data_IF_088753187205
#
_entry.id   IF_088753187205
#
_cell.length_a   1.000
_cell.length_b   1.000
_cell.length_c   1.000
_cell.angle_alpha   90.00
_cell.angle_beta   90.00
_cell.angle_gamma   90.00
#
_symmetry.space_group_name_H-M   'P 1'
#
loop_
_entity.id
_entity.type
_entity.pdbx_description
1 polymer ?
#
# COMPACT_ATOMS: atom_id res chain seq x y z
N UNK A 1 9.36 -38.90 -56.08
CA UNK A 1 10.56 -38.30 -56.61
C UNK A 1 11.49 -37.59 -55.52
N UNK A 2 12.71 -38.77 -55.58
CA UNK A 2 13.93 -38.39 -54.51
C UNK A 2 14.96 -37.19 -54.45
N UNK A 3 14.88 -36.84 -53.97
CA UNK A 3 16.59 -35.77 -54.08
C UNK A 3 17.14 -36.31 -52.43
N UNK A 4 18.28 -36.48 -52.71
CA UNK A 4 18.90 -36.89 -51.30
C UNK A 4 20.38 -35.90 -51.00
N UNK A 5 20.50 -35.43 -49.75
CA UNK A 5 22.18 -35.12 -49.40
C UNK A 5 22.64 -33.49 -49.77
N UNK A 6 23.68 -33.45 -49.28
CA UNK A 6 24.23 -34.06 -48.23
C UNK A 6 25.61 -33.28 -47.11
N UNK A 7 25.90 -33.46 -45.55
CA UNK A 7 26.69 -33.33 -44.66
C UNK A 7 27.90 -32.20 -44.18
N UNK A 8 27.90 -31.79 -42.94
CA UNK A 8 29.34 -31.84 -42.01
C UNK A 8 28.86 -31.04 -40.68
N UNK A 9 28.78 -31.70 -39.53
CA UNK A 9 29.86 -31.92 -38.45
C UNK A 9 31.18 -30.76 -38.35
N UNK A 10 31.00 -30.70 -37.04
CA UNK A 10 32.20 -29.92 -36.03
C UNK A 10 31.61 -30.18 -34.24
N UNK A 11 31.79 -30.76 -33.75
CA UNK A 11 33.17 -30.16 -32.76
C UNK A 11 32.16 -29.93 -31.33
N UNK A 12 32.47 -30.27 -30.46
CA UNK A 12 33.03 -31.14 -29.33
C UNK A 12 34.46 -30.35 -28.68
N UNK A 13 33.81 -30.06 -27.27
CA UNK A 13 34.99 -29.49 -26.33
C UNK A 13 33.97 -29.41 -25.17
N UNK A 14 33.81 -30.65 -24.36
CA UNK A 14 35.66 -31.08 -23.92
C UNK A 14 36.35 -30.27 -22.92
N UNK A 15 35.51 -30.12 -21.85
CA UNK A 15 36.29 -29.17 -20.97
C UNK A 15 36.08 -30.30 -19.27
N UNK A 16 36.99 -30.93 -18.88
CA UNK A 16 37.38 -31.72 -17.87
C UNK A 16 37.79 -30.85 -16.55
N UNK A 17 36.54 -30.90 -15.33
CA UNK A 17 36.35 -30.59 -14.16
C UNK A 17 37.28 -31.09 -12.97
N UNK A 18 38.94 -30.60 -12.96
CA UNK A 18 39.88 -31.03 -11.67
C UNK A 18 39.13 -31.00 -10.33
N UNK A 19 39.05 -31.80 -9.45
CA UNK A 19 38.85 -31.69 -8.28
C UNK A 19 40.12 -31.10 -7.83
N UNK A 20 40.02 -30.27 -6.85
CA UNK A 20 40.91 -30.45 -5.31
C UNK A 20 40.37 -30.39 -3.46
N UNK A 21 40.22 -31.71 -3.55
CA UNK A 21 40.34 -31.74 -1.48
C UNK A 21 40.22 -31.18 -0.91
N UNK A 22 38.96 -31.48 -0.24
CA UNK A 22 39.00 -31.13 1.27
C UNK A 22 40.28 -31.31 2.18
N UNK A 23 39.93 -30.69 3.66
CA UNK A 23 40.58 -31.67 4.60
C UNK A 23 39.43 -31.29 5.83
N UNK A 24 39.21 -32.40 6.48
CA UNK A 24 38.43 -31.90 7.89
C UNK A 24 39.75 -31.78 8.83
N UNK A 25 39.43 -31.01 9.65
CA UNK A 25 39.69 -31.46 11.40
C UNK A 25 38.82 -29.64 11.99
N UNK A 26 37.83 -30.45 12.69
CA UNK A 26 37.72 -29.68 14.16
C UNK A 26 38.51 -28.29 14.75
N UNK A 27 37.33 -27.93 15.66
CA UNK A 27 36.91 -27.56 16.60
C UNK A 27 38.04 -26.04 17.08
N UNK A 28 37.47 -25.13 17.27
CA UNK A 28 37.29 -24.56 18.75
C UNK A 28 36.60 -22.77 18.68
N UNK A 29 35.65 -22.95 20.05
CA UNK A 29 35.18 -21.84 20.36
C UNK A 29 36.07 -20.97 20.66
N UNK A 30 35.19 -19.51 20.13
CA UNK A 30 36.16 -18.30 20.90
C UNK A 30 34.79 -17.43 20.58
N UNK A 31 33.93 -16.61 21.72
CA UNK A 31 33.23 -15.58 21.32
C UNK A 31 34.40 -14.49 20.50
N UNK A 32 33.93 -13.13 19.83
CA UNK A 32 34.68 -12.60 19.29
C UNK A 32 34.01 -11.34 18.97
N UNK A 33 33.98 -10.20 19.44
CA UNK A 33 33.31 -8.92 20.19
C UNK A 33 33.80 -7.96 18.80
N UNK A 34 32.50 -6.88 18.22
CA UNK A 34 33.05 -6.71 17.17
C UNK A 34 34.27 -5.32 17.34
N UNK A 35 35.35 -5.73 16.83
CA UNK A 35 36.73 -4.79 16.70
C UNK A 35 36.09 -3.13 16.07
N UNK A 36 35.73 -2.65 16.97
CA UNK A 36 36.12 -1.32 16.60
C UNK A 36 37.42 -0.61 16.09
N UNK A 37 37.61 -0.11 14.90
CA UNK A 37 38.74 0.34 14.33
C UNK A 37 39.02 1.57 15.17
N UNK A 38 40.64 1.96 15.30
CA UNK A 38 40.85 2.90 15.80
C UNK A 38 41.14 4.53 15.69
N UNK A 39 40.46 5.30 16.52
CA UNK A 39 40.29 6.86 16.02
C UNK A 39 41.68 7.22 15.85
N UNK A 40 41.37 8.09 14.62
CA UNK A 40 42.94 8.56 14.05
C UNK A 40 42.76 10.12 15.18
N UNK A 41 43.98 10.81 15.02
CA UNK A 41 44.11 11.48 16.27
C UNK A 41 43.55 13.15 15.56
N UNK A 42 43.01 13.71 17.37
CA UNK A 42 42.77 15.08 17.32
C UNK A 42 44.03 16.28 16.80
N UNK A 43 42.75 17.16 15.79
CA UNK A 43 43.78 18.09 15.55
C UNK A 43 42.75 18.52 13.78
N UNK A 44 41.68 18.78 13.64
CA UNK A 44 41.00 19.62 12.83
C UNK A 44 39.86 19.93 12.87
N UNK A 45 39.22 21.19 13.13
CA UNK A 45 38.05 22.12 13.42
C UNK A 45 37.25 21.75 11.91
N UNK A 46 36.25 20.68 11.78
CA UNK A 46 35.83 20.25 10.94
C UNK A 46 34.18 20.99 11.08
N UNK A 47 34.52 22.23 10.77
CA UNK A 47 33.11 22.73 10.53
C UNK A 47 31.88 21.76 9.98
N UNK A 48 30.77 22.30 10.50
CA UNK A 48 29.70 20.81 10.53
C UNK A 48 29.38 20.63 8.96
N UNK A 49 30.15 19.94 8.32
CA UNK A 49 29.56 19.77 7.13
C UNK A 49 28.21 19.21 6.90
N UNK A 50 26.97 19.79 6.17
CA UNK A 50 25.82 19.76 6.04
C UNK A 50 25.90 17.92 5.73
N UNK A 51 25.03 17.22 6.20
CA UNK A 51 25.13 15.77 5.79
C UNK A 51 24.54 16.11 4.60
N UNK A 52 24.84 15.56 3.66
CA UNK A 52 23.61 15.03 2.60
C UNK A 52 22.89 14.77 3.18
N UNK A 53 21.09 15.24 3.43
CA UNK A 53 20.04 14.47 3.11
C UNK A 53 19.46 13.42 2.14
N UNK A 54 20.02 12.49 2.96
CA UNK A 54 20.33 11.22 2.39
C UNK A 54 18.61 10.49 2.35
N UNK A 55 17.50 10.77 2.53
CA UNK A 55 16.34 9.92 1.71
C UNK A 55 15.57 11.18 1.64
N UNK A 56 14.68 10.87 0.39
CA UNK A 56 13.84 12.29 -0.32
C UNK A 56 12.38 11.88 0.99
N UNK A 57 12.11 10.73 1.08
CA UNK A 57 10.96 10.25 2.10
C UNK A 57 10.98 11.16 3.50
N UNK A 58 12.16 10.81 3.76
CA UNK A 58 12.21 11.39 5.67
C UNK A 58 12.60 13.17 5.45
N UNK A 59 13.11 13.85 4.69
CA UNK A 59 12.45 15.25 4.51
C UNK A 59 10.96 15.26 4.13
N UNK A 60 10.71 14.97 3.53
CA UNK A 60 9.27 15.28 3.31
C UNK A 60 8.27 15.28 4.21
N UNK A 61 8.18 13.93 5.22
CA UNK A 61 8.24 13.74 6.48
C UNK A 61 8.24 14.86 7.62
N UNK A 62 9.60 14.96 7.37
CA UNK A 62 9.71 15.68 8.73
C UNK A 62 9.37 17.19 8.31
N UNK A 63 9.66 17.93 6.95
CA UNK A 63 9.26 19.22 6.75
C UNK A 63 7.57 19.50 6.72
N UNK A 64 6.92 18.03 6.35
CA UNK A 64 5.63 18.24 6.94
C UNK A 64 5.37 18.26 7.72
N UNK A 65 5.72 17.95 8.91
CA UNK A 65 5.31 17.37 10.07
C UNK A 65 5.86 19.04 10.81
N UNK A 66 6.88 19.63 10.74
CA UNK A 66 7.63 20.99 11.21
C UNK A 66 6.85 22.19 10.86
N UNK A 67 6.76 22.24 9.43
CA UNK A 67 5.95 23.31 8.84
C UNK A 67 4.45 23.87 8.97
N UNK A 68 3.63 22.22 9.27
CA UNK A 68 2.77 22.40 9.91
C UNK A 68 2.17 22.27 11.19
N UNK A 69 3.32 22.34 11.77
CA UNK A 69 3.14 22.52 13.32
C UNK A 69 2.13 20.86 13.73
N UNK A 70 2.67 19.68 13.34
CA UNK A 70 1.68 18.38 13.64
C UNK A 70 2.67 17.79 14.66
N UNK A 71 3.95 18.17 14.59
CA UNK A 71 4.76 17.47 15.79
C UNK A 71 6.18 18.37 15.92
N UNK A 72 6.26 19.02 16.83
CA UNK A 72 7.52 19.96 17.41
C UNK A 72 8.37 19.48 18.26
N UNK A 73 9.53 18.82 18.42
CA UNK A 73 10.45 18.72 19.92
C UNK A 73 9.75 17.04 20.15
N UNK A 74 9.37 15.72 19.36
CA UNK A 74 8.21 14.91 19.69
C UNK A 74 7.07 14.98 20.54
N UNK A 75 6.87 16.60 20.42
CA UNK A 75 5.28 16.72 21.01
C UNK A 75 4.16 17.05 20.06
N UNK A 76 3.17 15.93 19.59
CA UNK A 76 1.87 16.16 18.92
C UNK A 76 1.27 17.31 19.44
N UNK A 77 1.19 18.29 18.67
CA UNK A 77 0.87 19.76 18.83
C UNK A 77 -0.80 20.10 17.94
N UNK A 78 -0.71 18.98 16.97
CA UNK A 78 -2.20 19.36 16.45
C UNK A 78 -2.82 17.89 16.22
N UNK A 79 -4.18 17.86 16.08
CA UNK A 79 -5.01 16.66 16.05
C UNK A 79 -5.96 17.10 14.58
N UNK A 80 -6.16 18.06 14.41
CA UNK A 80 -7.47 18.54 13.27
C UNK A 80 -7.27 17.78 11.91
N UNK A 81 -8.20 17.68 11.54
CA UNK A 81 -8.49 16.88 10.01
C UNK A 81 -7.72 17.24 9.05
N UNK A 82 -7.13 18.38 9.25
CA UNK A 82 -6.01 19.32 8.48
C UNK A 82 -4.81 18.94 8.18
N UNK A 83 -4.45 18.73 9.73
CA UNK A 83 -2.91 17.81 10.46
C UNK A 83 -3.07 16.38 9.87
N UNK A 84 -4.13 15.37 9.83
CA UNK A 84 -4.25 14.41 9.53
C UNK A 84 -4.40 14.42 7.75
N UNK A 85 -5.13 14.98 6.98
CA UNK A 85 -4.66 15.19 6.03
C UNK A 85 -3.39 15.16 5.05
N UNK A 86 -2.29 16.07 6.03
CA UNK A 86 -1.45 16.01 5.36
C UNK A 86 -0.55 14.56 6.27
N UNK A 87 -0.43 14.14 7.54
CA UNK A 87 -0.39 12.34 7.41
C UNK A 87 -0.67 11.63 6.72
N UNK A 88 -2.03 11.77 5.72
CA UNK A 88 -2.59 10.73 4.83
C UNK A 88 -1.70 10.91 3.62
N UNK A 89 -1.24 12.13 3.58
CA UNK A 89 -0.13 12.36 1.84
C UNK A 89 1.14 12.16 1.93
N UNK A 90 1.53 12.34 3.49
CA UNK A 90 2.95 11.35 3.56
C UNK A 90 2.59 10.12 3.79
N UNK A 91 2.02 9.38 3.89
CA UNK A 91 1.46 8.05 4.19
C UNK A 91 1.60 7.50 2.26
N UNK A 92 0.36 7.88 1.81
CA UNK A 92 0.27 7.96 0.17
C UNK A 92 1.85 7.90 -0.26
N UNK A 93 2.50 8.99 -0.14
CA UNK A 93 4.00 9.03 -1.00
C UNK A 93 5.29 7.59 -0.41
N UNK A 94 4.50 7.03 0.63
CA UNK A 94 5.92 6.06 1.20
C UNK A 94 6.08 4.89 -0.05
N UNK A 95 5.32 4.39 -0.20
CA UNK A 95 5.57 3.55 -1.47
C UNK A 95 6.17 3.68 -2.51
N UNK A 96 6.21 4.86 -3.76
CA UNK A 96 6.95 5.59 -4.50
C UNK A 96 7.89 5.97 -4.24
N UNK A 97 8.35 6.29 -2.91
CA UNK A 97 9.52 6.81 -2.57
C UNK A 97 10.33 5.86 -1.89
N UNK A 98 9.98 4.69 -1.49
CA UNK A 98 10.33 3.51 -1.21
C UNK A 98 11.51 3.16 -2.12
N UNK A 99 10.57 3.30 -3.37
CA UNK A 99 11.58 2.48 -4.81
C UNK A 99 12.43 3.95 -5.03
N UNK A 100 12.49 4.64 -4.49
CA UNK A 100 13.49 5.71 -4.96
C UNK A 100 14.29 6.00 -4.12
N UNK A 101 14.17 5.77 -2.84
CA UNK A 101 15.10 6.03 -2.33
C UNK A 101 16.03 4.63 -1.99
N UNK A 102 15.48 3.69 -2.46
CA UNK A 102 16.15 1.95 -2.69
C UNK A 102 17.20 2.54 -4.13
N UNK A 103 17.22 3.03 -4.69
CA UNK A 103 17.60 2.89 -5.87
C UNK A 103 19.15 4.27 -5.45
N UNK A 104 18.75 4.60 -4.49
CA UNK A 104 19.86 5.98 -4.23
C UNK A 104 20.70 5.13 -2.26
N UNK A 105 20.51 4.36 -2.33
CA UNK A 105 21.25 3.21 -2.01
C UNK A 105 20.91 3.06 -0.49
N UNK A 106 22.14 2.19 0.36
CA UNK A 106 21.11 1.71 1.93
C UNK A 106 21.00 2.95 2.88
N UNK A 107 21.72 3.90 2.65
CA UNK A 107 21.66 5.41 3.52
C UNK A 107 20.18 6.15 3.45
N UNK A 108 20.32 6.03 2.07
CA UNK A 108 18.65 6.86 1.43
C UNK A 108 17.30 6.15 2.26
N UNK A 109 17.77 4.83 2.04
CA UNK A 109 16.68 3.55 2.20
C UNK A 109 16.25 3.42 4.19
N UNK A 110 17.33 3.63 4.63
CA UNK A 110 17.69 3.54 6.44
C UNK A 110 16.67 5.20 6.70
N UNK A 111 16.86 6.51 5.75
CA UNK A 111 16.00 7.74 6.13
C UNK A 111 14.65 7.61 5.77
N UNK A 112 14.39 6.65 4.54
CA UNK A 112 12.93 6.30 4.35
C UNK A 112 12.29 5.30 5.73
N UNK A 113 12.88 4.76 6.29
CA UNK A 113 12.47 3.75 7.05
C UNK A 113 12.16 4.80 8.57
N UNK A 114 13.23 5.98 8.62
CA UNK A 114 13.07 6.79 9.86
C UNK A 114 11.83 7.41 9.32
N UNK A 115 10.91 8.38 8.36
CA UNK A 115 10.00 8.63 7.83
C UNK A 115 9.15 7.78 8.03
N UNK A 116 9.09 6.80 7.67
CA UNK A 116 7.84 5.69 8.00
C UNK A 116 7.37 5.73 9.33
N UNK A 117 8.82 5.63 10.12
CA UNK A 117 8.10 5.18 11.71
C UNK A 117 7.78 6.58 11.99
N UNK A 118 8.62 7.84 11.95
CA UNK A 118 7.74 9.08 12.68
C UNK A 118 6.24 9.34 12.20
N UNK A 119 6.24 8.90 10.80
CA UNK A 119 4.60 9.50 10.51
C UNK A 119 3.63 8.22 11.33
N UNK A 120 4.00 7.16 10.98
CA UNK A 120 3.62 6.22 11.80
C UNK A 120 3.41 6.27 13.06
N UNK A 121 3.94 6.62 14.03
CA UNK A 121 4.13 6.52 15.54
C UNK A 121 3.30 8.26 15.75
N UNK A 122 3.22 9.14 14.85
CA UNK A 122 2.27 10.34 15.01
C UNK A 122 0.65 9.39 14.91
N UNK A 123 0.79 9.22 13.84
CA UNK A 123 -0.66 8.36 13.67
C UNK A 123 -0.93 7.63 14.61
N UNK A 124 -0.13 6.81 15.45
CA UNK A 124 -0.92 5.52 16.36
C UNK A 124 -0.58 6.28 17.93
N UNK A 125 0.11 7.90 17.46
CA UNK A 125 -0.25 8.99 19.05
C UNK A 125 -1.41 9.38 18.87
N UNK A 126 -2.09 9.89 18.20
CA UNK A 126 -3.30 10.27 17.44
C UNK A 126 -4.49 9.26 18.32
N UNK A 127 -4.44 8.07 17.34
CA UNK A 127 -5.13 7.18 17.86
C UNK A 127 -5.08 7.03 19.41
N UNK A 128 -4.15 6.96 19.89
CA UNK A 128 -3.84 6.46 21.60
C UNK A 128 -4.50 7.85 22.41
N UNK A 129 -4.80 9.16 21.86
CA UNK A 129 -5.09 10.15 22.64
C UNK A 129 -6.65 10.86 22.23
N UNK A 130 -7.29 9.52 21.36
CA UNK A 130 -8.79 9.24 20.82
C UNK A 130 -8.75 10.23 19.63
N UNK A 131 -7.97 10.84 19.08
CA UNK A 131 -8.20 11.84 18.08
C UNK A 131 -7.73 11.53 16.27
N UNK A 132 -7.79 10.24 15.97
CA UNK A 132 -7.34 9.76 15.07
C UNK A 132 -8.68 9.62 14.48
N UNK A 133 -9.04 10.55 12.35
CA UNK A 133 -9.95 9.76 12.24
C UNK A 133 -9.51 8.08 11.51
N UNK A 134 -10.50 7.42 11.72
CA UNK A 134 -10.95 6.20 11.15
C UNK A 134 -9.79 6.21 9.85
N UNK A 135 -9.99 6.98 8.77
CA UNK A 135 -9.69 7.54 7.69
C UNK A 135 -7.69 7.89 7.55
N UNK A 136 -7.62 7.73 8.37
CA UNK A 136 -6.16 8.50 8.85
C UNK A 136 -4.89 6.77 9.08
N UNK A 137 -6.06 6.02 10.01
CA UNK A 137 -5.58 4.88 9.98
C UNK A 137 -5.90 3.50 8.75
N UNK A 138 -6.62 3.91 8.39
CA UNK A 138 -7.23 2.68 6.96
C UNK A 138 -5.66 3.61 5.83
N UNK A 139 -5.30 4.91 5.85
CA UNK A 139 -4.69 5.39 4.84
C UNK A 139 -2.85 4.53 5.04
N UNK A 140 -2.66 4.80 6.84
CA UNK A 140 -1.25 4.46 6.89
C UNK A 140 -1.38 2.47 6.82
N UNK A 141 -2.69 1.75 7.17
CA UNK A 141 -2.12 0.31 6.76
C UNK A 141 -2.38 0.03 5.38
N UNK A 142 -2.96 0.84 4.47
CA UNK A 142 -2.88 0.71 2.64
C UNK A 142 -1.58 0.99 2.61
N UNK A 143 -0.92 1.85 3.18
CA UNK A 143 0.52 2.37 2.69
C UNK A 143 1.36 1.40 3.09
N UNK A 144 1.13 0.97 4.03
CA UNK A 144 2.54 0.26 4.99
C UNK A 144 2.18 -1.31 4.25
N UNK A 145 1.08 -1.78 3.75
CA UNK A 145 0.85 -3.10 2.44
C UNK A 145 1.50 -2.70 1.02
N UNK A 146 1.52 -1.52 0.61
CA UNK A 146 1.85 -0.92 -0.44
C UNK A 146 3.57 -1.18 -0.53
N UNK A 147 4.12 -0.40 0.67
CA UNK A 147 5.49 -0.52 0.82
C UNK A 147 6.28 -2.18 1.36
N UNK A 148 5.38 -3.06 1.53
CA UNK A 148 5.76 -4.25 2.17
C UNK A 148 5.73 -4.75 0.65
N UNK A 149 4.85 -4.61 -0.10
CA UNK A 149 4.62 -5.16 -1.39
C UNK A 149 5.67 -4.99 -2.31
N UNK A 150 6.08 -3.39 -2.07
CA UNK A 150 6.94 -3.19 -3.23
C UNK A 150 8.75 -3.61 -2.70
N UNK A 151 8.82 -3.26 -1.19
CA UNK A 151 9.96 -4.41 -0.89
C UNK A 151 10.56 -5.80 -0.97
N UNK A 152 9.02 -7.07 -1.54
CA UNK A 152 8.78 -8.02 -2.04
C UNK A 152 9.71 -8.33 -3.30
N UNK A 153 8.95 -7.19 -4.44
CA UNK A 153 9.78 -7.00 -5.45
C UNK A 153 10.97 -6.61 -5.52
N UNK A 154 11.26 -5.57 -5.01
CA UNK A 154 12.96 -5.20 -4.94
C UNK A 154 13.91 -5.99 -4.11
N UNK A 155 13.38 -7.19 -3.84
CA UNK A 155 14.28 -8.19 -3.05
C UNK A 155 14.51 -7.87 -1.23
N UNK A 156 14.22 -6.75 -0.80
CA UNK A 156 14.14 -6.37 0.69
C UNK A 156 14.02 -6.92 1.58
N UNK A 157 14.18 -8.78 1.53
CA UNK A 157 13.56 -9.21 2.15
C UNK A 157 13.40 -8.75 3.97
N UNK A 158 14.94 -8.31 4.17
CA UNK A 158 15.08 -7.61 5.52
C UNK A 158 13.82 -6.77 6.12
N UNK A 159 13.06 -5.84 5.02
CA UNK A 159 12.16 -4.99 5.46
C UNK A 159 11.05 -5.79 5.83
N UNK A 160 10.56 -7.02 5.14
CA UNK A 160 8.97 -7.62 5.18
C UNK A 160 8.74 -7.28 6.36
N UNK A 161 9.28 -8.42 7.44
CA UNK A 161 8.92 -8.34 8.98
C UNK A 161 8.88 -7.52 10.04
N UNK A 162 9.24 -5.83 10.01
CA UNK A 162 9.03 -4.78 10.04
C UNK A 162 7.56 -4.42 9.81
N UNK A 163 7.76 -3.67 8.48
CA UNK A 163 6.75 -4.17 7.74
C UNK A 163 5.25 -4.51 8.32
N UNK A 164 5.29 -5.79 8.23
CA UNK A 164 3.97 -6.86 9.09
C UNK A 164 4.16 -6.37 10.33
N UNK A 165 4.70 -6.25 11.26
CA UNK A 165 4.74 -5.64 12.40
C UNK A 165 3.72 -4.24 12.07
N UNK A 166 4.49 -3.40 11.69
CA UNK A 166 3.47 -2.09 11.34
C UNK A 166 2.33 -2.26 11.02
N UNK A 167 2.25 -3.19 10.39
CA UNK A 167 0.51 -3.27 9.41
C UNK A 167 -0.61 -3.44 11.20
N UNK A 168 0.23 -4.61 11.74
CA UNK A 168 -0.31 -5.06 13.02
C UNK A 168 -0.63 -4.26 13.67
N UNK A 169 0.43 -3.33 14.27
CA UNK A 169 0.23 -2.04 15.19
C UNK A 169 -0.94 -1.14 14.48
N UNK A 170 -1.38 -1.23 13.65
CA UNK A 170 -2.31 0.04 13.18
C UNK A 170 -3.49 -0.84 13.14
N UNK A 171 -3.97 -1.82 12.16
CA UNK A 171 -4.72 -2.91 12.94
C UNK A 171 -5.32 -2.95 14.37
N UNK A 172 -4.70 -3.04 15.04
CA UNK A 172 -5.14 -3.14 16.36
C UNK A 172 -5.55 -1.59 17.11
N UNK A 173 -4.49 -0.51 16.54
CA UNK A 173 -5.30 0.88 16.68
C UNK A 173 -6.36 0.96 16.67
N UNK A 174 -6.63 0.53 14.72
CA UNK A 174 -8.13 1.23 14.22
C UNK A 174 -9.34 0.00 15.11
N UNK A 175 -9.00 -0.94 15.83
CA UNK A 175 -9.82 -1.80 16.39
C UNK A 175 -9.91 -1.01 17.45
N UNK A 176 -9.29 -0.65 17.96
CA UNK A 176 -9.48 0.37 19.48
C UNK A 176 -10.41 1.56 19.18
N UNK A 177 -10.29 2.27 18.27
CA UNK A 177 -10.60 3.83 17.52
C UNK A 177 -12.36 3.04 17.36
N UNK A 178 -12.80 1.92 17.13
CA UNK A 178 -14.20 1.77 16.35
C UNK A 178 -14.41 0.94 17.57
N UNK A 179 -14.03 0.61 18.16
CA UNK A 179 -14.58 0.39 20.22
C UNK A 179 -15.17 1.61 20.80
N UNK A 180 -14.22 2.88 20.97
CA UNK A 180 -14.76 3.69 21.54
C UNK A 180 -15.57 4.53 20.78
N UNK A 181 -15.39 4.35 19.53
CA UNK A 181 -16.81 5.13 18.78
C UNK A 181 -18.24 4.54 19.07
N UNK A 182 -18.05 3.20 19.01
CA UNK A 182 -18.95 2.91 19.16
C UNK A 182 -19.70 2.55 20.69
N UNK A 183 -18.89 2.88 21.64
CA UNK A 183 -19.13 2.90 23.29
C UNK A 183 -19.56 4.67 23.46
N UNK A 184 -19.32 5.52 22.74
CA UNK A 184 -19.30 7.07 22.85
C UNK A 184 -21.15 6.92 22.17
N UNK A 185 -20.85 6.50 20.86
CA UNK A 185 -22.36 6.34 20.04
C UNK A 185 -23.49 5.45 21.10
N UNK A 186 -23.37 4.73 21.83
CA UNK A 186 -24.11 4.06 22.56
C UNK A 186 -24.20 4.72 24.27
N UNK A 187 -23.76 5.42 24.57
CA UNK A 187 -24.03 6.78 25.54
C UNK A 187 -24.57 7.85 25.35
N UNK A 188 -24.70 8.30 23.85
CA UNK A 188 -25.95 9.50 24.09
C UNK A 188 -26.96 9.24 24.01
N UNK A 189 -27.39 8.23 23.90
CA UNK A 189 -28.89 8.00 23.84
C UNK A 189 -29.64 8.63 25.13
N UNK A 190 -30.47 9.66 25.37
CA UNK A 190 -31.04 9.92 26.35
C UNK A 190 -32.20 9.03 26.85
N UNK A 191 -31.97 8.89 28.24
CA UNK A 191 -33.05 7.70 29.02
C UNK A 191 -34.04 9.09 29.34
N UNK A 192 -34.84 8.88 28.31
CA UNK A 192 -36.56 10.26 28.07
C UNK A 192 -37.51 8.77 29.07
N UNK A 193 -37.22 9.20 30.25
CA UNK A 193 -38.90 8.79 31.08
C UNK A 193 -39.84 9.37 30.83
N UNK A 194 -40.84 8.89 29.96
CA UNK A 194 -41.86 9.12 30.69
C UNK A 194 -43.46 7.73 30.01
N UNK A 195 -44.46 7.68 29.92
CA UNK A 195 -45.35 6.78 29.35
C UNK A 195 -45.99 7.92 28.59
N UNK A 196 -46.25 7.32 27.24
CA UNK A 196 -47.96 7.35 26.60
C UNK A 196 -47.62 5.76 25.98
N UNK A 197 -48.81 5.07 25.60
CA UNK A 197 -49.83 4.29 24.72
C UNK A 197 -48.93 3.63 23.82
N UNK A 198 -49.17 1.90 23.85
CA UNK A 198 -48.72 1.28 22.41
C UNK A 198 -49.42 1.39 20.95
N UNK A 199 -49.00 1.73 19.99
CA UNK A 199 -49.32 1.75 18.80
C UNK A 199 -48.32 2.47 17.60
N UNK A 200 -47.21 1.69 17.83
CA UNK A 200 -46.53 2.14 15.96
C UNK A 200 -45.79 0.70 15.77
N UNK A 201 -45.96 -0.24 15.13
CA UNK A 201 -45.23 -0.65 14.07
C UNK A 201 -43.77 -0.69 14.48
N UNK A 202 -43.04 -1.67 15.24
CA UNK A 202 -41.84 -1.83 15.54
C UNK A 202 -41.44 -1.92 14.69
N UNK A 203 -40.51 -1.36 13.37
CA UNK A 203 -39.53 -2.11 12.34
C UNK A 203 -38.43 -2.00 13.21
N UNK A 204 -37.89 -3.31 13.26
CA UNK A 204 -36.77 -4.55 13.34
C UNK A 204 -35.85 -3.50 13.05
N UNK A 205 -34.68 -2.93 13.82
CA UNK A 205 -33.81 -2.03 14.00
C UNK A 205 -32.98 -2.77 13.39
N UNK A 206 -32.76 -2.98 11.75
CA UNK A 206 -31.51 -3.90 10.99
C UNK A 206 -30.13 -3.28 11.73
N UNK A 207 -29.64 -4.37 12.99
CA UNK A 207 -28.18 -4.08 12.92
C UNK A 207 -27.36 -4.03 11.45
N UNK A 208 -27.10 -3.22 10.84
CA UNK A 208 -25.76 -2.91 10.31
C UNK A 208 -24.63 -3.61 10.65
N UNK A 209 -24.69 -4.99 10.79
CA UNK A 209 -23.32 -5.71 10.66
C UNK A 209 -22.58 -5.14 9.54
N UNK A 210 -21.35 -4.29 9.86
CA UNK A 210 -20.44 -4.42 9.28
C UNK A 210 -20.02 -5.46 8.43
N UNK A 211 -19.50 -5.86 6.84
CA UNK A 211 -19.56 -6.83 6.14
C UNK A 211 -18.02 -7.32 6.11
N UNK A 212 -18.24 -8.39 7.56
CA UNK A 212 -16.70 -9.04 7.91
C UNK A 212 -16.46 -9.74 6.25
N UNK A 213 -15.49 -8.65 5.81
CA UNK A 213 -14.67 -9.12 4.34
C UNK A 213 -13.81 -10.44 5.43
N UNK A 214 -14.43 -11.58 5.61
CA UNK A 214 -13.59 -12.96 5.62
C UNK A 214 -13.68 -13.06 3.97
N UNK A 215 -12.74 -13.12 3.21
CA UNK A 215 -12.66 -13.72 1.76
C UNK A 215 -11.79 -15.22 2.02
N UNK A 216 -13.02 -15.83 1.50
CA UNK A 216 -12.66 -17.68 1.17
C UNK A 216 -11.10 -17.70 0.61
N UNK A 217 -10.31 -18.42 1.36
CA UNK A 217 -8.63 -18.40 1.18
C UNK A 217 -8.48 -19.28 -0.15
N UNK A 218 -9.70 -19.31 -0.83
CA UNK A 218 -9.68 -20.22 -2.28
C UNK A 218 -10.41 -19.31 -3.50
N UNK A 219 -11.11 -18.44 -3.04
CA UNK A 219 -11.49 -17.70 -4.12
C UNK A 219 -11.00 -16.83 -4.84
N UNK A 220 -11.16 -16.83 -6.34
CA UNK A 220 -10.44 -15.88 -7.37
C UNK A 220 -10.85 -14.37 -6.95
N UNK A 221 -9.86 -13.45 -7.41
CA UNK A 221 -10.34 -12.13 -7.36
C UNK A 221 -11.32 -11.90 -7.85
N UNK A 222 -12.12 -12.16 -9.14
CA UNK A 222 -12.94 -11.68 -9.63
C UNK A 222 -14.25 -12.30 -8.70
N UNK A 223 -14.30 -13.44 -8.43
CA UNK A 223 -15.06 -13.87 -7.25
C UNK A 223 -14.81 -12.89 -5.70
N UNK A 224 -14.40 -12.25 -5.58
CA UNK A 224 -14.26 -11.23 -4.64
C UNK A 224 -14.85 -9.76 -5.08
N UNK A 225 -14.64 -9.18 -6.10
CA UNK A 225 -14.67 -8.17 -6.56
C UNK A 225 -16.10 -7.91 -6.98
N UNK A 226 -16.79 -9.07 -7.67
CA UNK A 226 -18.09 -8.89 -8.31
C UNK A 226 -19.09 -9.29 -7.15
N UNK A 227 -19.15 -9.70 -6.37
CA UNK A 227 -20.24 -9.86 -4.96
C UNK A 227 -19.88 -8.81 -4.55
N UNK A 228 -18.45 -7.95 -3.71
CA UNK A 228 -18.43 -6.88 -3.46
C UNK A 228 -19.22 -5.55 -4.45
N UNK A 229 -18.82 -5.33 -5.44
CA UNK A 229 -19.69 -4.46 -6.43
C UNK A 229 -20.71 -4.90 -6.56
N UNK A 230 -21.68 -5.81 -6.73
CA UNK A 230 -22.88 -6.11 -6.99
C UNK A 230 -23.81 -5.82 -5.52
N UNK A 231 -23.20 -5.75 -4.24
CA UNK A 231 -23.54 -5.26 -3.21
C UNK A 231 -23.78 -3.73 -2.91
N UNK A 232 -23.00 -3.19 -3.50
CA UNK A 232 -22.80 -1.91 -3.35
C UNK A 232 -24.31 -1.50 -4.14
N UNK A 233 -23.72 -1.86 -5.28
CA UNK A 233 -25.24 -1.81 -6.59
C UNK A 233 -26.55 -1.78 -6.17
N UNK A 234 -26.39 -3.04 -5.35
CA UNK A 234 -28.17 -3.72 -4.74
C UNK A 234 -28.55 -2.53 -3.68
N UNK A 235 -27.82 -1.52 -3.02
CA UNK A 235 -27.96 -0.96 -2.13
C UNK A 235 -28.04 0.36 -2.71
N UNK A 236 -27.63 0.47 -3.95
CA UNK A 236 -27.79 2.13 -4.39
C UNK A 236 -28.40 2.12 -5.86
N UNK A 237 -29.65 1.99 -6.09
CA UNK A 237 -30.32 1.55 -7.58
C UNK A 237 -29.18 1.28 -8.47
N UNK A 238 -28.49 0.26 -8.62
CA UNK A 238 -27.82 -0.51 -9.70
C UNK A 238 -26.59 0.82 -9.90
N UNK A 239 -25.76 1.23 -9.32
CA UNK A 239 -25.29 2.48 -9.38
C UNK A 239 -23.99 1.78 -8.02
N UNK A 240 -22.86 2.28 -8.69
CA UNK A 240 -21.78 2.23 -7.31
C UNK A 240 -21.34 3.83 -7.28
N UNK A 241 -21.90 3.98 -5.89
CA UNK A 241 -21.99 5.85 -5.65
C UNK A 241 -20.47 6.27 -5.06
N UNK A 242 -20.29 7.67 -5.19
CA UNK A 242 -18.91 8.34 -5.50
C UNK A 242 -18.93 8.41 -3.36
N UNK A 243 -19.90 7.72 -2.75
CA UNK A 243 -19.54 7.99 -1.49
C UNK A 243 -18.76 7.63 -1.08
N UNK A 244 -18.02 8.16 0.55
CA UNK A 244 -16.74 7.62 0.94
C UNK A 244 -16.96 6.13 1.47
N UNK A 245 -17.56 5.54 1.90
CA UNK A 245 -17.92 4.22 2.06
C UNK A 245 -17.67 2.90 1.02
N UNK A 246 -18.12 3.46 -0.05
CA UNK A 246 -18.05 2.57 -1.11
C UNK A 246 -16.74 2.71 -1.79
N UNK A 247 -16.45 4.14 -1.99
CA UNK A 247 -14.58 4.59 -2.23
C UNK A 247 -13.63 3.45 -1.15
N UNK A 248 -14.00 3.65 0.14
CA UNK A 248 -12.80 2.52 0.59
C UNK A 248 -13.20 1.13 0.60
N UNK A 249 -14.26 0.53 0.10
CA UNK A 249 -14.52 -0.93 -0.37
C UNK A 249 -13.11 -1.22 -1.42
N UNK A 250 -13.74 -0.01 -2.40
CA UNK A 250 -13.09 0.03 -3.56
C UNK A 250 -11.80 -0.13 -3.70
N UNK A 251 -10.76 0.58 -2.69
CA UNK A 251 -9.37 0.96 -2.28
C UNK A 251 -9.41 -0.09 -1.78
N UNK A 252 -10.03 -0.92 0.07
CA UNK A 252 -9.16 -1.93 -0.38
C UNK A 252 -9.28 -3.83 -1.09
N UNK A 253 -10.46 -3.53 -2.01
CA UNK A 253 -9.98 -4.30 -3.20
C UNK A 253 -9.05 -3.96 -4.13
N UNK A 254 -8.60 -2.99 -4.26
CA UNK A 254 -7.37 -2.49 -5.26
C UNK A 254 -6.44 -2.88 -4.82
N UNK A 255 -5.77 -2.65 -3.31
CA UNK A 255 -4.87 -2.98 -2.12
C UNK A 255 -4.57 -4.49 -2.55
N UNK A 256 -5.97 -5.18 -2.52
CA UNK A 256 -5.50 -6.83 -2.33
C UNK A 256 -5.20 -7.46 -4.03
N UNK A 257 -5.44 -6.62 -4.94
CA UNK A 257 -5.51 -7.51 -6.28
C UNK A 257 -3.72 -7.99 -6.46
N UNK A 258 -2.52 -7.28 -5.70
CA UNK A 258 -1.49 -7.91 -6.23
C UNK A 258 -1.24 -9.15 -5.22
N UNK A 259 -1.90 -9.46 -4.24
CA UNK A 259 -1.85 -10.83 -3.51
C UNK A 259 -2.91 -11.70 -4.34
N UNK A 260 -3.66 -11.16 -5.27
CA UNK A 260 -4.57 -11.86 -5.89
C UNK A 260 -3.71 -12.42 -7.12
N UNK A 261 -3.19 -11.59 -7.75
CA UNK A 261 -2.04 -11.76 -8.82
C UNK A 261 -1.57 -12.68 -9.10
N UNK A 262 -0.42 -13.08 -7.84
CA UNK A 262 0.31 -14.19 -7.54
C UNK A 262 -0.07 -15.21 -7.37
N UNK A 263 -1.28 -15.13 -6.08
CA UNK A 263 -1.64 -16.49 -5.99
C UNK A 263 -2.41 -16.83 -7.53
N UNK A 264 -3.45 -16.25 -7.89
CA UNK A 264 -4.09 -16.88 -9.41
C UNK A 264 -3.44 -17.45 -9.98
N UNK A 265 -1.98 -16.72 -10.28
CA UNK A 265 -1.18 -16.86 -11.43
C UNK A 265 -0.54 -18.37 -11.02
N UNK A 266 -0.17 -18.58 -9.67
CA UNK A 266 0.19 -19.85 -9.29
C UNK A 266 -0.65 -20.61 -8.81
N UNK A 267 -1.66 -20.72 -8.60
CA UNK A 267 -3.22 -21.52 -8.73
C UNK A 267 -2.94 -22.23 -10.33
N UNK A 268 -3.27 -21.11 -10.81
CA UNK A 268 -2.91 -21.70 -13.11
C UNK A 268 -2.88 -20.19 -13.68
N UNK A 269 -2.42 -20.30 -14.96
CA UNK A 269 -2.41 -19.37 -15.83
C UNK A 269 -3.41 -18.86 -16.02
N UNK A 270 -4.85 -19.70 -15.71
CA UNK A 270 -5.74 -19.18 -16.53
C UNK A 270 -6.48 -18.17 -15.78
N UNK A 271 -6.04 -18.89 -14.33
CA UNK A 271 -7.08 -17.41 -13.35
C UNK A 271 -6.45 -16.11 -13.95
N UNK A 272 -5.30 -15.68 -13.96
CA UNK A 272 -5.31 -14.67 -14.75
C UNK A 272 -5.71 -13.76 -15.13
N UNK A 273 -6.69 -14.31 -15.68
CA UNK A 273 -7.99 -13.53 -16.76
C UNK A 273 -8.81 -13.05 -15.77
N UNK A 274 -9.21 -13.88 -15.17
CA UNK A 274 -10.22 -13.74 -14.47
C UNK A 274 -10.02 -12.59 -13.26
N UNK A 275 -8.71 -12.45 -12.67
CA UNK A 275 -7.85 -11.73 -11.84
C UNK A 275 -8.05 -9.87 -12.55
N UNK A 276 -7.65 -10.28 -13.64
CA UNK A 276 -7.80 -9.24 -14.74
C UNK A 276 -9.23 -8.33 -15.24
N UNK A 277 -10.28 -8.96 -14.98
CA UNK A 277 -11.65 -8.90 -15.37
C UNK A 277 -11.99 -8.02 -14.07
N UNK A 278 -11.67 -8.64 -12.87
CA UNK A 278 -11.83 -8.02 -11.16
C UNK A 278 -11.46 -6.71 -11.67
N UNK A 279 -10.02 -6.27 -12.00
CA UNK A 279 -9.18 -5.06 -11.92
C UNK A 279 -9.98 -3.98 -12.71
N UNK A 280 -10.20 -4.34 -14.02
CA UNK A 280 -11.19 -3.69 -14.65
C UNK A 280 -12.62 -3.37 -14.26
N UNK A 281 -13.49 -4.40 -13.74
CA UNK A 281 -14.52 -3.74 -13.01
C UNK A 281 -14.11 -2.76 -12.25
N UNK A 282 -13.22 -2.76 -11.04
CA UNK A 282 -12.95 -1.66 -9.81
C UNK A 282 -12.85 -0.37 -10.83
N UNK A 283 -12.13 -0.27 -12.33
CA UNK A 283 -12.11 0.92 -12.63
C UNK A 283 -12.95 1.40 -13.17
N UNK A 284 -13.33 0.61 -13.60
CA UNK A 284 -14.59 0.59 -14.94
C UNK A 284 -15.71 1.38 -13.45
N UNK A 285 -16.05 0.91 -12.52
CA UNK A 285 -16.87 2.20 -11.08
C UNK A 285 -15.73 3.00 -10.82
N UNK A 286 -14.51 3.19 -10.44
CA UNK A 286 -13.62 4.79 -10.69
C UNK A 286 -13.84 5.36 -11.67
N UNK A 287 -14.46 5.26 -12.41
CA UNK A 287 -14.99 5.88 -13.51
C UNK A 287 -16.59 6.49 -13.43
N UNK A 288 -17.11 5.56 -13.32
CA UNK A 288 -18.66 5.38 -12.84
C UNK A 288 -18.99 6.81 -11.63
N UNK A 289 -17.72 6.46 -10.48
CA UNK A 289 -17.98 7.65 -9.96
C UNK A 289 -17.38 9.07 -10.21
N UNK A 290 -16.22 9.11 -10.86
CA UNK A 290 -15.79 10.00 -11.54
C UNK A 290 -16.88 11.13 -12.39
N UNK A 291 -17.89 10.51 -13.22
CA UNK A 291 -18.57 10.95 -14.14
C UNK A 291 -19.76 11.61 -13.10
N UNK A 292 -20.09 10.96 -11.89
CA UNK A 292 -20.96 11.62 -10.58
C UNK A 292 -20.20 13.10 -9.86
N UNK A 293 -19.23 12.98 -9.92
CA UNK A 293 -18.71 14.28 -9.30
C UNK A 293 -18.29 14.30 -8.13
N UNK A 294 -18.10 12.91 -7.67
CA UNK A 294 -17.28 12.72 -5.89
C UNK A 294 -16.18 11.62 -5.95
N UNK A 295 -15.30 11.61 -6.91
CA UNK A 295 -14.56 10.77 -6.89
C UNK A 295 -13.58 11.29 -6.21
N UNK A 296 -12.95 10.64 -4.70
CA UNK A 296 -11.73 11.36 -4.09
C UNK A 296 -10.19 10.29 -4.71
N UNK A 297 -9.16 11.72 -4.00
CA UNK A 297 -8.38 11.49 -4.94
C UNK A 297 -7.76 10.16 -4.47
N UNK A 298 -7.68 9.99 -3.26
CA UNK A 298 -7.21 8.62 -2.55
C UNK A 298 -7.50 7.50 -3.09
N UNK A 299 -8.48 7.86 -3.38
CA UNK A 299 -9.42 6.58 -4.87
C UNK A 299 -8.37 6.51 -6.00
N UNK A 300 -8.34 7.41 -6.42
CA UNK A 300 -7.54 7.41 -8.03
C UNK A 300 -5.78 7.14 -7.47
N UNK A 301 -5.66 7.86 -6.86
CA UNK A 301 -3.79 7.18 -6.54
C UNK A 301 -3.78 5.85 -6.00
N UNK A 302 -5.04 5.20 -5.00
CA UNK A 302 -4.76 3.62 -4.88
C UNK A 302 -4.82 3.23 -6.11
N UNK A 303 -5.87 3.26 -7.70
CA UNK A 303 -5.51 2.48 -8.36
C UNK A 303 -4.54 2.63 -9.35
N UNK A 304 -4.18 4.18 -9.29
CA UNK A 304 -3.05 4.00 -9.65
C UNK A 304 -1.55 3.00 -9.71
N UNK A 305 -1.44 3.64 -7.82
CA UNK A 305 -0.45 2.71 -7.46
C UNK A 305 -0.40 1.13 -7.98
N UNK A 306 -1.82 1.12 -7.25
CA UNK A 306 -2.01 -0.71 -7.85
C UNK A 306 -1.88 -0.94 -8.96
N UNK A 307 -2.49 -0.28 -10.15
CA UNK A 307 -2.20 -0.88 -11.93
C UNK A 307 -0.58 -0.82 -11.59
N UNK A 308 0.65 0.17 -11.24
CA UNK A 308 1.51 0.43 -11.46
C UNK A 308 2.58 -0.90 -10.57
N UNK A 309 2.38 -1.00 -9.79
CA UNK A 309 2.37 -2.67 -8.83
C UNK A 309 2.89 -4.16 -9.48
N UNK A 310 0.81 -3.90 -9.96
CA UNK A 310 0.81 -5.17 -10.63
C UNK A 310 1.27 -5.73 -12.07
N UNK A 311 1.60 -4.73 -12.53
CA UNK A 311 1.64 -4.78 -14.13
C UNK A 311 3.92 -4.82 -13.67
N UNK A 312 4.35 -4.25 -12.67
CA UNK A 312 5.94 -4.44 -12.63
C UNK A 312 5.62 -5.93 -12.02
N UNK A 313 4.67 -6.77 -10.96
CA UNK A 313 4.93 -7.64 -10.02
C UNK A 313 4.74 -8.77 -11.33
N UNK A 314 3.96 -8.60 -12.78
CA UNK A 314 3.05 -9.45 -13.85
C UNK A 314 4.70 -9.79 -14.51
N UNK A 315 5.22 -8.62 -14.29
CA UNK A 315 6.94 -8.74 -15.60
C UNK A 315 7.91 -9.70 -14.73
N UNK A 316 7.67 -8.90 -13.17
CA UNK A 316 8.70 -9.99 -12.20
C UNK A 316 8.14 -11.13 -12.28
N UNK A 317 7.11 -12.21 -12.32
CA UNK A 317 6.67 -13.26 -12.39
C UNK A 317 6.44 -14.16 -13.69
N UNK A 318 7.37 -12.96 -14.59
CA UNK A 318 7.31 -13.78 -15.88
C UNK A 318 6.19 -14.09 -16.58
N UNK A 319 4.71 -13.73 -16.43
CA UNK A 319 3.83 -13.25 -17.24
C UNK A 319 3.70 -12.84 -18.38
N UNK A 320 3.92 -13.37 -19.42
CA UNK A 320 3.93 -13.25 -20.80
C UNK A 320 2.83 -14.16 -21.79
N UNK A 321 1.56 -13.05 -20.78
CA UNK A 321 0.56 -12.97 -21.58
C UNK A 321 0.11 -11.30 -22.14
N UNK A 322 0.04 -12.02 -23.28
CA UNK A 322 -0.49 -10.81 -24.62
C UNK A 322 -1.73 -10.17 -23.98
N UNK A 323 -2.86 -11.52 -24.01
CA UNK A 323 -3.89 -10.84 -23.45
C UNK A 323 -3.61 -10.00 -22.42
N UNK A 324 -3.27 -10.18 -21.20
CA UNK A 324 -2.90 -9.69 -20.17
C UNK A 324 -2.50 -8.30 -19.81
N UNK A 325 -1.19 -8.44 -20.98
CA UNK A 325 -0.63 -7.20 -21.49
C UNK A 325 -1.34 -5.99 -21.86
N UNK A 326 -2.45 -6.35 -23.02
CA UNK A 326 -3.69 -5.56 -23.63
C UNK A 326 -5.07 -4.76 -22.61
N UNK A 327 -4.98 -6.14 -21.33
CA UNK A 327 -5.59 -5.52 -20.20
C UNK A 327 -5.34 -4.45 -19.66
N UNK A 328 -3.73 -4.81 -19.12
CA UNK A 328 -3.41 -3.59 -18.71
C UNK A 328 -2.99 -2.69 -19.00
N UNK A 329 -2.79 -2.56 -20.36
CA UNK A 329 -2.93 -1.68 -21.30
C UNK A 329 -4.39 -0.51 -21.08
N UNK A 330 -5.15 -1.34 -21.47
CA UNK A 330 -6.64 -1.11 -20.82
C UNK A 330 -7.24 -0.35 -20.06
N UNK A 331 -6.32 -1.02 -18.92
CA UNK A 331 -6.90 -0.40 -17.61
C UNK A 331 -5.83 0.62 -16.87
N UNK A 332 -4.82 0.84 -17.25
CA UNK A 332 -4.45 2.64 -17.74
C UNK A 332 -4.85 3.24 -18.48
N UNK A 333 -5.01 2.75 -19.63
CA UNK A 333 -5.82 3.85 -20.50
C UNK A 333 -7.13 4.56 -19.88
N UNK A 334 -8.16 3.64 -19.59
CA UNK A 334 -9.51 4.00 -18.04
C UNK A 334 -8.94 5.16 -17.53
N UNK A 335 -7.67 4.40 -16.33
CA UNK A 335 -7.42 5.25 -15.46
C UNK A 335 -6.91 7.03 -15.91
N UNK A 336 -5.94 6.60 -17.07
CA UNK A 336 -5.14 8.08 -17.55
C UNK A 336 -6.59 8.80 -17.78
N UNK A 337 -7.70 8.35 -18.38
CA UNK A 337 -9.04 9.20 -18.72
C UNK A 337 -9.39 9.63 -17.64
N UNK A 338 -9.06 9.05 -16.21
CA UNK A 338 -9.95 9.84 -14.62
C UNK A 338 -8.95 11.07 -14.79
N UNK A 339 -8.13 11.42 -15.41
CA UNK A 339 -7.41 12.74 -15.02
C UNK A 339 -7.73 14.04 -16.30
N UNK A 340 -8.36 14.99 -15.64
CA UNK A 340 -8.51 16.20 -16.69
C UNK A 340 -6.79 16.53 -16.80
N UNK A 341 -7.16 17.11 -18.35
CA UNK A 341 -5.48 17.66 -18.76
C UNK A 341 -5.40 18.74 -17.96
N UNK A 342 -6.41 19.48 -17.14
CA UNK A 342 -5.50 20.73 -16.28
C UNK A 342 -5.05 20.16 -15.14
N UNK A 343 -5.45 18.72 -14.62
CA UNK A 343 -4.50 18.22 -13.22
C UNK A 343 -3.94 17.98 -13.55
N UNK A 344 -2.89 17.48 -14.84
CA UNK A 344 -1.32 17.81 -15.07
C UNK A 344 -0.29 18.61 -14.46
N UNK A 345 -1.50 19.88 -15.03
CA UNK A 345 -0.48 21.62 -14.40
C UNK A 345 -1.15 22.14 -13.55
N UNK A 346 -2.34 21.71 -12.47
CA UNK A 346 -2.50 21.71 -11.63
C UNK A 346 -2.57 20.57 -10.32
N UNK A 347 -1.37 20.71 -10.14
CA UNK A 347 -0.83 20.41 -9.04
C UNK A 347 -1.80 20.31 -7.02
N UNK A 348 -2.86 19.81 -7.19
CA UNK A 348 -3.60 20.26 -5.71
C UNK A 348 -4.32 21.68 -6.01
N UNK A 349 -5.17 21.88 -6.99
CA UNK A 349 -5.56 23.04 -7.10
C UNK A 349 -5.07 24.39 -6.60
N UNK A 350 -3.79 24.39 -6.41
CA UNK A 350 -2.44 25.41 -6.45
C UNK A 350 -2.09 25.65 -7.65
N UNK A 351 -2.09 26.45 -8.60
CA UNK A 351 -1.44 26.77 -9.30
C UNK A 351 0.24 27.09 -9.17
N UNK A 352 1.16 26.14 -9.87
CA UNK A 352 2.12 26.02 -9.59
C UNK A 352 2.75 27.41 -10.48
N UNK A 353 3.13 28.69 -9.74
CA UNK A 353 3.77 29.45 -10.70
C UNK A 353 5.11 29.06 -10.87
N UNK A 354 5.10 29.39 -12.29
CA UNK A 354 6.29 29.29 -13.42
C UNK A 354 7.76 29.74 -12.43
#
# INVERSE_FOLDING_TARGET
MCATGPIRHTDRHGQSFKHPRSPDATERSNAEAFSIPAAPPVGTQVVPTEQPLESVYQHLVLDTMFQNRIVVNSQLLRTDPRAQQHIRHCLAAAPRMLFNDHRRGAHALLGWFRGVDAILSTALTLARVGAAEPKTLLAGESALWHCKLMAILEGLQAMISPLDQCIQKIRNSMQMVEEQHHSTAAAITPASSNNVNPSSRRVPATHERRPSFITPRDSLYLEVVLPALNNIRAKNAGTVPAQPGPQAIIRHLLASAPDFLTRDWNASPIYVTGWALGLHELIDAIRGMREQGGLSWDTVLSATTTLDYTIRLAQELRIEDQTLSHMFAGALAKLEALYDPDDRTKFMGVQVRN
#
